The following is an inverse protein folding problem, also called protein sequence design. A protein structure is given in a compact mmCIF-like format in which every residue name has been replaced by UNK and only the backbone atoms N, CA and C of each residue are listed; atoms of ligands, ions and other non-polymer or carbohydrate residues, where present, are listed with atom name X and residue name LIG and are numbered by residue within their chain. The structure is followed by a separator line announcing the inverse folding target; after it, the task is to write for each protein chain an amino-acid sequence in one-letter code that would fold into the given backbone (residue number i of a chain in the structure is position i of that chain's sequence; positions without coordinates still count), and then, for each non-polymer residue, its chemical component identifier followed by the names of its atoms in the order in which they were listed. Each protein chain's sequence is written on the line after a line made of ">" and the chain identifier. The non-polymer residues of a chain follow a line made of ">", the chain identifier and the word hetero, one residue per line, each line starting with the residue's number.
data_IF_783064188354
#
_entry.id   IF_783064188354
#
_cell.length_a   1.000
_cell.length_b   1.000
_cell.length_c   1.000
_cell.angle_alpha   90.00
_cell.angle_beta   90.00
_cell.angle_gamma   90.00
#
_symmetry.space_group_name_H-M   'P 1'
#
loop_
_entity.id
_entity.type
_entity.pdbx_description
1 polymer ?
#
# COMPACT_ATOMS: atom_id res chain seq x y z
N UNK A 1 23.59 -20.60 -10.74
CA UNK A 1 24.90 -21.01 -9.47
C UNK A 1 24.99 -19.61 -9.23
N UNK A 2 24.76 -18.34 -9.66
CA UNK A 2 24.71 -17.17 -7.94
C UNK A 2 23.84 -17.02 -7.80
N UNK A 3 22.47 -17.55 -8.47
CA UNK A 3 21.23 -17.11 -7.97
C UNK A 3 21.09 -17.73 -6.45
N UNK A 4 21.48 -19.41 -6.33
CA UNK A 4 21.81 -19.90 -5.24
C UNK A 4 22.40 -19.68 -4.06
N UNK A 5 23.08 -18.64 -4.23
CA UNK A 5 24.33 -18.34 -3.09
C UNK A 5 23.96 -17.04 -2.35
N UNK A 6 22.73 -15.97 -3.12
CA UNK A 6 22.01 -15.36 -2.45
C UNK A 6 21.26 -15.37 -1.56
N UNK A 7 20.60 -16.25 -1.51
CA UNK A 7 19.34 -16.60 -1.24
C UNK A 7 19.13 -18.34 -0.42
N UNK A 8 20.72 -18.43 0.81
CA UNK A 8 20.63 -19.61 1.23
C UNK A 8 19.45 -19.56 2.37
N UNK A 9 19.21 -20.29 2.73
CA UNK A 9 17.66 -20.48 3.41
C UNK A 9 18.38 -20.57 5.37
N UNK A 10 19.59 -20.10 5.59
CA UNK A 10 20.05 -20.68 7.09
C UNK A 10 20.15 -19.40 7.76
N UNK A 11 19.56 -17.76 7.66
CA UNK A 11 20.00 -17.11 8.23
C UNK A 11 19.24 -17.07 9.53
N UNK A 12 18.24 -17.62 10.02
CA UNK A 12 17.47 -17.52 11.28
C UNK A 12 17.34 -17.68 12.44
N UNK A 13 19.17 -17.05 12.56
CA UNK A 13 20.03 -17.20 13.86
C UNK A 13 20.40 -15.56 14.55
N UNK A 14 19.60 -14.89 13.38
CA UNK A 14 19.98 -13.52 13.60
C UNK A 14 18.19 -12.91 14.82
N UNK A 15 18.99 -11.90 15.55
CA UNK A 15 17.97 -11.43 16.03
C UNK A 15 16.76 -10.78 15.27
N UNK A 16 15.52 -11.26 15.92
CA UNK A 16 14.08 -10.92 14.90
C UNK A 16 14.19 -9.02 14.61
N UNK A 17 14.20 -9.28 12.99
CA UNK A 17 13.36 -7.95 12.97
C UNK A 17 12.29 -6.81 12.88
N UNK A 18 12.45 -6.14 12.60
CA UNK A 18 10.95 -5.10 12.81
C UNK A 18 9.95 -5.96 11.05
N UNK A 19 11.06 -5.96 10.18
CA UNK A 19 10.26 -6.14 9.00
C UNK A 19 9.62 -7.63 9.30
N UNK A 20 10.37 -8.18 9.56
CA UNK A 20 9.57 -9.22 10.21
C UNK A 20 8.79 -9.75 11.17
N UNK A 21 8.47 -9.34 11.82
CA UNK A 21 7.79 -8.82 13.34
C UNK A 21 6.17 -8.44 12.59
N UNK A 22 6.65 -7.06 11.86
CA UNK A 22 5.57 -7.08 10.97
C UNK A 22 5.14 -8.02 9.78
N UNK A 23 5.89 -8.88 9.31
CA UNK A 23 5.30 -9.98 7.99
C UNK A 23 4.65 -10.83 8.92
N UNK A 24 5.24 -11.28 9.77
CA UNK A 24 4.38 -12.49 10.79
C UNK A 24 3.11 -12.14 11.52
N UNK A 25 3.28 -10.56 11.97
CA UNK A 25 2.20 -10.30 12.31
C UNK A 25 0.60 -9.98 11.12
N UNK A 26 1.18 -9.82 10.15
CA UNK A 26 -0.08 -9.75 8.94
C UNK A 26 -0.30 -11.08 8.09
N UNK A 27 0.51 -12.21 8.69
CA UNK A 27 0.67 -13.50 8.08
C UNK A 27 -0.67 -13.87 8.88
N UNK A 28 -0.26 -14.06 10.27
CA UNK A 28 -0.88 -14.91 11.36
C UNK A 28 -2.10 -14.21 11.62
N UNK A 29 -2.42 -12.72 11.80
CA UNK A 29 -3.82 -12.15 11.80
C UNK A 29 -4.71 -13.32 11.19
N UNK A 30 -6.08 -13.65 12.34
CA UNK A 30 -7.33 -14.08 11.62
C UNK A 30 -8.53 -13.66 12.07
N UNK A 31 -9.35 -13.31 11.50
CA UNK A 31 -10.95 -12.79 12.10
C UNK A 31 -11.11 -12.65 13.24
N UNK A 32 -10.72 -14.12 13.69
CA UNK A 32 -11.52 -14.50 15.53
C UNK A 32 -10.24 -13.78 16.26
N UNK A 33 -8.58 -13.26 15.74
CA UNK A 33 -8.53 -12.31 16.73
C UNK A 33 -8.41 -10.56 16.81
N UNK A 34 -9.12 -10.06 15.64
CA UNK A 34 -9.78 -8.85 15.73
C UNK A 34 -10.72 -8.39 16.57
N UNK A 35 -10.71 -7.64 17.82
CA UNK A 35 -11.68 -7.63 18.91
C UNK A 35 -12.53 -6.71 17.66
N UNK A 36 -14.23 -6.84 18.04
CA UNK A 36 -15.27 -6.33 17.85
C UNK A 36 -15.72 -4.96 16.99
N UNK A 37 -15.26 -4.19 18.22
CA UNK A 37 -15.07 -2.68 17.65
C UNK A 37 -14.40 -2.22 16.79
N UNK A 38 -13.09 -2.96 16.01
CA UNK A 38 -12.22 -2.98 15.37
C UNK A 38 -12.82 -3.53 13.97
N UNK A 39 -13.52 -4.94 14.02
CA UNK A 39 -14.17 -4.95 12.50
C UNK A 39 -15.60 -4.04 12.51
N UNK A 40 -15.91 -3.86 13.04
CA UNK A 40 -17.18 -2.20 13.55
C UNK A 40 -16.32 -1.36 12.34
N UNK A 41 -15.29 -0.96 13.19
CA UNK A 41 -14.43 0.35 12.60
C UNK A 41 -14.07 0.24 10.72
N UNK A 42 -13.32 -1.14 10.73
CA UNK A 42 -12.95 -1.74 9.33
C UNK A 42 -14.28 -1.57 8.26
N UNK A 43 -15.44 -2.12 9.09
CA UNK A 43 -16.60 -1.82 8.35
C UNK A 43 -17.10 -0.23 7.59
N UNK A 44 -17.24 0.64 9.00
CA UNK A 44 -17.03 1.87 8.47
C UNK A 44 -16.25 3.13 7.69
N UNK A 45 -14.98 2.19 7.71
CA UNK A 45 -14.19 2.82 6.65
C UNK A 45 -13.98 2.40 5.32
N UNK A 46 -14.70 0.97 5.19
CA UNK A 46 -14.91 0.15 4.15
C UNK A 46 -16.25 1.02 3.52
N UNK A 47 -17.45 1.32 4.10
CA UNK A 47 -17.97 1.66 3.57
C UNK A 47 -18.25 3.22 3.32
N UNK A 48 -17.36 4.46 4.28
CA UNK A 48 -16.96 5.61 3.88
C UNK A 48 -15.98 5.79 2.62
N UNK A 49 -15.07 5.12 2.21
CA UNK A 49 -14.16 4.83 1.12
C UNK A 49 -15.02 4.75 -0.14
N UNK A 50 -15.73 3.60 -0.31
CA UNK A 50 -16.69 3.61 -1.12
C UNK A 50 -17.74 4.82 -1.51
N UNK A 51 -18.24 5.25 -0.26
CA UNK A 51 -19.52 6.31 -0.22
C UNK A 51 -18.02 7.22 -1.23
N UNK A 52 -17.24 7.77 -0.98
CA UNK A 52 -16.34 8.59 -0.93
C UNK A 52 -15.74 8.59 -2.88
N UNK A 53 -15.19 7.65 -3.18
CA UNK A 53 -15.15 6.84 -4.54
C UNK A 53 -16.68 7.62 -5.42
N UNK A 54 -17.39 6.97 -4.83
CA UNK A 54 -18.97 7.05 -5.60
C UNK A 54 -19.43 8.10 -5.81
N UNK A 55 -19.23 9.06 -4.82
CA UNK A 55 -19.29 10.69 -4.95
C UNK A 55 -18.62 11.44 -6.00
N UNK A 56 -17.50 10.87 -6.17
CA UNK A 56 -16.17 11.30 -6.96
C UNK A 56 -16.06 10.64 -8.19
N UNK A 57 -16.93 9.58 -8.78
CA UNK A 57 -17.11 9.15 -9.81
C UNK A 57 -17.47 9.85 -11.42
N UNK A 58 -17.68 10.75 -11.16
CA UNK A 58 -18.30 11.87 -12.28
C UNK A 58 -17.26 12.88 -12.41
N UNK A 59 -16.11 13.04 -11.65
CA UNK A 59 -15.65 14.48 -11.52
C UNK A 59 -14.74 14.17 -12.84
N UNK A 60 -13.90 15.53 -13.37
CA UNK A 60 -13.17 15.14 -14.12
C UNK A 60 -11.44 14.71 -14.14
N UNK A 61 -11.49 14.30 -12.48
CA UNK A 61 -10.20 13.19 -11.99
C UNK A 61 -10.58 11.87 -12.20
N UNK A 62 -11.98 11.42 -12.27
CA UNK A 62 -12.35 10.38 -12.37
C UNK A 62 -12.29 9.89 -14.18
N UNK A 63 -12.79 10.43 -14.61
CA UNK A 63 -13.45 10.55 -15.92
C UNK A 63 -11.25 10.44 -16.69
N UNK A 64 -10.55 11.28 -16.25
CA UNK A 64 -9.24 11.47 -16.71
C UNK A 64 -8.58 9.72 -16.43
N UNK A 65 -8.43 9.25 -15.13
CA UNK A 65 -7.93 8.06 -14.47
C UNK A 65 -8.16 6.67 -14.96
N UNK A 66 -9.77 7.07 -15.25
CA UNK A 66 -10.48 5.42 -16.17
C UNK A 66 -9.97 5.50 -17.50
N UNK A 67 -10.01 6.70 -18.27
CA UNK A 67 -9.46 6.69 -19.78
C UNK A 67 -7.82 6.20 -19.72
N UNK A 68 -6.77 6.89 -18.89
CA UNK A 68 -5.81 6.20 -18.71
C UNK A 68 -5.51 4.83 -18.35
N UNK A 69 -6.29 4.62 -17.03
CA UNK A 69 -6.81 3.03 -17.14
C UNK A 69 -7.15 2.02 -17.73
N UNK A 70 -7.83 2.56 -18.88
CA UNK A 70 -8.56 1.83 -20.21
C UNK A 70 -7.75 1.90 -21.50
N UNK A 71 -7.01 2.51 -21.46
CA UNK A 71 -5.74 2.53 -22.57
C UNK A 71 -4.96 2.11 -22.14
N UNK A 72 -3.79 1.91 -20.71
CA UNK A 72 -3.01 1.04 -19.92
C UNK A 72 -3.26 -1.01 -20.27
N UNK A 73 -5.29 -1.12 -20.08
CA UNK A 73 -5.91 -2.45 -20.14
C UNK A 73 -5.73 -2.91 -21.58
N UNK A 74 -5.78 -1.99 -23.20
CA UNK A 74 -5.51 -2.13 -24.05
C UNK A 74 -7.20 -2.38 -24.56
N UNK A 75 -8.00 -1.74 -24.23
CA UNK A 75 -9.27 -1.22 -24.14
C UNK A 75 -10.12 -1.60 -23.08
N UNK A 76 -11.71 -2.16 -23.25
CA UNK A 76 -12.42 -2.22 -21.88
C UNK A 76 -12.21 -3.79 -21.80
N UNK A 77 -12.61 -4.28 -20.71
CA UNK A 77 -12.83 -6.10 -19.93
C UNK A 77 -11.63 -6.25 -18.95
N UNK A 78 -12.48 -7.14 -18.51
CA UNK A 78 -11.49 -7.44 -17.14
C UNK A 78 -12.03 -8.30 -16.12
N UNK A 79 -11.45 -8.95 -15.22
CA UNK A 79 -12.30 -9.72 -13.81
C UNK A 79 -12.91 -8.59 -12.94
N UNK A 80 -11.72 -7.57 -12.73
CA UNK A 80 -12.06 -6.44 -12.13
C UNK A 80 -13.34 -5.32 -11.95
N UNK A 81 -14.02 -5.08 -10.99
CA UNK A 81 -15.06 -4.40 -11.20
C UNK A 81 -14.74 -2.86 -10.54
N UNK A 82 -14.63 -1.47 -11.54
CA UNK A 82 -14.90 0.04 -10.88
C UNK A 82 -15.86 0.62 -10.10
N UNK A 83 -15.80 0.64 -9.02
CA UNK A 83 -17.15 0.94 -7.80
C UNK A 83 -18.23 2.13 -9.07
N UNK A 84 -19.24 1.51 -9.03
CA UNK A 84 -20.63 2.73 -9.27
C UNK A 84 -20.31 3.23 -11.03
N UNK A 85 -19.48 2.36 -11.70
CA UNK A 85 -19.37 2.61 -13.13
C UNK A 85 -19.38 1.14 -13.96
N UNK A 86 -19.94 1.24 -14.94
CA UNK A 86 -20.39 0.42 -15.93
C UNK A 86 -18.41 -0.06 -16.42
N UNK A 87 -17.69 -0.06 -15.95
CA UNK A 87 -16.66 -0.56 -16.36
C UNK A 87 -16.06 -1.58 -15.45
N UNK A 88 -15.15 -2.77 -16.07
CA UNK A 88 -13.98 -3.42 -15.63
C UNK A 88 -12.92 -3.55 -16.71
N UNK A 89 -11.78 -3.84 -15.80
CA UNK A 89 -10.57 -3.70 -16.09
C UNK A 89 -9.69 -4.87 -15.41
N UNK A 90 -8.57 -5.18 -15.39
CA UNK A 90 -7.41 -5.99 -15.07
C UNK A 90 -7.13 -5.43 -13.68
N UNK A 91 -6.76 -6.24 -12.48
CA UNK A 91 -7.25 -5.79 -11.07
C UNK A 91 -6.00 -4.49 -10.62
N UNK A 92 -4.63 -4.89 -11.50
CA UNK A 92 -3.99 -3.37 -11.40
C UNK A 92 -4.33 -2.24 -11.79
N UNK A 93 -4.89 -2.10 -12.80
CA UNK A 93 -5.74 -0.73 -13.39
C UNK A 93 -6.66 -0.11 -12.82
N UNK A 94 -7.99 -1.40 -12.29
CA UNK A 94 -8.58 -0.86 -11.49
C UNK A 94 -8.36 -0.12 -10.12
N UNK A 95 -7.27 -0.89 -9.27
CA UNK A 95 -6.42 -0.33 -8.79
C UNK A 95 -6.13 1.46 -8.54
N UNK A 96 -5.46 1.64 -10.55
CA UNK A 96 -5.02 3.08 -10.19
C UNK A 96 -6.68 3.89 -10.15
N UNK A 97 -7.61 3.39 -10.88
CA UNK A 97 -8.50 4.58 -10.92
C UNK A 97 -9.35 3.96 -9.26
N UNK A 98 -9.52 3.03 -8.90
CA UNK A 98 -10.09 2.75 -7.57
C UNK A 98 -9.59 3.64 -6.25
N UNK A 99 -8.18 3.92 -6.34
CA UNK A 99 -7.17 4.41 -5.39
C UNK A 99 -7.12 5.82 -5.70
N UNK A 100 -7.10 6.02 -7.21
CA UNK A 100 -7.65 7.69 -7.43
C UNK A 100 -8.97 8.51 -6.82
N UNK A 101 -10.06 7.97 -7.13
CA UNK A 101 -11.74 8.19 -7.04
C UNK A 101 -11.77 7.97 -5.08
N UNK A 102 -10.85 7.23 -4.53
CA UNK A 102 -11.42 7.12 -3.31
C UNK A 102 -10.62 8.58 -2.58
N UNK A 103 -9.95 9.30 -3.19
CA UNK A 103 -9.10 9.80 -2.62
C UNK A 103 -9.61 11.37 -3.08
N UNK A 104 -9.66 11.81 -4.08
CA UNK A 104 -10.34 12.83 -5.15
C UNK A 104 -10.94 13.53 -4.62
N UNK A 105 -12.04 13.75 -3.40
CA UNK A 105 -12.74 14.30 -2.82
C UNK A 105 -12.19 14.66 -1.43
N UNK A 106 -10.94 14.29 -0.67
CA UNK A 106 -10.58 14.74 0.85
C UNK A 106 -11.61 14.10 1.62
N UNK A 107 -12.13 12.75 1.27
CA UNK A 107 -13.57 12.13 2.31
C UNK A 107 -12.91 11.34 2.86
N UNK A 108 -12.30 10.86 1.94
CA UNK A 108 -11.99 9.02 3.34
C UNK A 108 -11.32 9.81 4.21
N UNK A 109 -10.79 8.63 4.94
CA UNK A 109 -10.18 8.46 6.41
C UNK A 109 -8.91 9.45 6.17
N UNK A 110 -8.73 10.19 7.23
CA UNK A 110 -7.57 11.09 7.72
C UNK A 110 -7.18 10.37 9.19
N UNK A 111 -5.67 9.94 8.75
CA UNK A 111 -4.65 9.68 9.94
C UNK A 111 -3.33 10.64 9.50
N UNK A 112 -3.18 10.76 11.20
CA UNK A 112 -1.73 11.44 11.43
C UNK A 112 -0.87 11.20 10.32
N UNK A 113 -0.95 10.04 9.32
CA UNK A 113 0.48 9.28 8.77
C UNK A 113 -0.36 9.44 7.22
N UNK A 114 -1.11 10.32 6.87
CA UNK A 114 -2.09 10.42 5.86
C UNK A 114 -3.24 9.58 5.45
N UNK A 115 -3.92 9.27 4.38
CA UNK A 115 -4.98 8.73 4.20
C UNK A 115 -4.83 7.03 3.85
N UNK A 116 -4.87 6.27 4.57
CA UNK A 116 -4.44 4.64 4.81
C UNK A 116 -5.72 4.56 3.72
N UNK A 117 -6.94 4.92 3.70
CA UNK A 117 -7.98 4.25 2.95
C UNK A 117 -7.93 4.33 1.79
N UNK A 118 -7.24 5.36 0.94
CA UNK A 118 -7.56 5.41 -0.32
C UNK A 118 -6.26 3.79 -1.30
N UNK A 119 -5.68 3.35 -0.01
CA UNK A 119 -4.69 2.50 -0.47
C UNK A 119 -5.25 1.18 -0.21
N UNK A 120 -5.70 1.05 0.87
CA UNK A 120 -6.02 0.24 1.96
C UNK A 120 -7.08 -1.07 1.22
N UNK A 121 -7.97 -0.36 0.85
CA UNK A 121 -9.50 -0.63 0.83
C UNK A 121 -9.99 -0.75 -0.84
N UNK A 122 -9.31 -0.03 -1.56
CA UNK A 122 -9.32 -0.35 -2.72
C UNK A 122 -8.38 -1.59 -3.56
N UNK A 123 -7.01 -1.90 -2.43
CA UNK A 123 -6.40 -3.06 -2.99
C UNK A 123 -7.20 -4.26 -2.43
N UNK A 124 -7.70 -4.23 -1.24
CA UNK A 124 -8.59 -5.18 -0.59
C UNK A 124 -9.66 -5.72 -1.71
N UNK A 125 -10.20 -4.85 -1.54
CA UNK A 125 -11.52 -5.41 -2.09
C UNK A 125 -11.03 -6.08 -3.60
N UNK A 126 -10.36 -5.32 -4.70
CA UNK A 126 -9.90 -5.98 -5.73
C UNK A 126 -9.55 -7.23 -5.28
N UNK A 127 -8.27 -7.66 -4.73
CA UNK A 127 -7.87 -8.57 -4.38
C UNK A 127 -8.54 -9.81 -3.80
N UNK A 128 -9.72 -9.44 -3.06
CA UNK A 128 -10.93 -10.05 -2.26
C UNK A 128 -11.76 -10.73 -3.71
N UNK A 129 -12.02 -9.88 -4.44
CA UNK A 129 -12.95 -9.81 -5.91
C UNK A 129 -12.20 -10.82 -6.78
N UNK A 130 -10.93 -10.87 -6.58
CA UNK A 130 -10.06 -11.92 -7.77
C UNK A 130 -9.78 -12.81 -7.24
N UNK A 131 -9.57 -13.42 -5.74
CA UNK A 131 -9.40 -14.52 -5.04
C UNK A 131 -10.61 -15.37 -4.63
N UNK A 132 -11.68 -14.44 -4.94
CA UNK A 132 -13.49 -14.90 -4.44
C UNK A 132 -13.14 -14.86 -3.02
N UNK A 133 -12.97 -14.27 -2.27
CA UNK A 133 -12.78 -14.13 -0.60
C UNK A 133 -13.77 -13.57 -0.02
N UNK A 134 -14.48 -14.05 1.31
CA UNK A 134 -15.65 -13.30 2.00
C UNK A 134 -14.91 -12.22 2.86
N UNK A 135 -16.41 -11.54 2.90
CA UNK A 135 -16.25 -10.32 3.63
C UNK A 135 -15.59 -10.23 4.97
N UNK A 136 -15.46 -11.61 5.87
CA UNK A 136 -14.47 -11.96 7.15
C UNK A 136 -12.66 -11.89 6.46
N UNK A 137 -12.37 -12.45 5.31
CA UNK A 137 -11.25 -12.77 4.91
C UNK A 137 -10.90 -10.84 4.20
N UNK A 138 -12.22 -10.33 4.20
CA UNK A 138 -11.82 -9.09 3.10
C UNK A 138 -11.38 -8.07 5.06
N UNK A 139 -12.42 -8.26 5.51
CA UNK A 139 -11.89 -7.75 6.98
C UNK A 139 -10.85 -7.67 7.66
N UNK A 140 -9.69 -8.77 7.68
CA UNK A 140 -9.19 -9.01 8.36
C UNK A 140 -7.69 -8.46 7.30
N UNK A 141 -8.08 -8.90 5.96
CA UNK A 141 -6.91 -7.75 5.22
C UNK A 141 -7.07 -6.23 5.08
N UNK A 142 -7.78 -5.79 5.64
CA UNK A 142 -7.97 -4.23 5.80
C UNK A 142 -7.60 -4.25 7.05
N UNK A 143 -7.37 -4.83 8.04
CA UNK A 143 -7.09 -4.69 9.27
C UNK A 143 -5.55 -4.90 9.70
N UNK A 144 -4.71 -6.02 8.89
CA UNK A 144 -3.69 -6.11 8.80
C UNK A 144 -2.61 -5.18 7.75
N UNK A 145 -3.57 -4.79 6.66
CA UNK A 145 -2.63 -3.54 5.80
C UNK A 145 -2.97 -2.19 6.64
N UNK A 146 -3.98 -1.64 7.48
CA UNK A 146 -3.61 -0.67 8.43
C UNK A 146 -2.54 -0.85 9.49
N UNK A 147 -2.89 -2.16 10.23
CA UNK A 147 -1.61 -1.78 11.13
C UNK A 147 -0.44 -2.06 10.87
N UNK A 148 0.05 -2.41 9.87
CA UNK A 148 1.54 -2.35 9.32
C UNK A 148 1.39 -0.98 8.42
N UNK A 149 0.63 -0.16 7.94
CA UNK A 149 1.26 0.53 7.21
C UNK A 149 1.08 1.67 8.54
N UNK A 150 0.36 1.90 8.83
CA UNK A 150 0.64 2.67 10.57
C UNK A 150 1.77 3.02 11.06
N UNK A 151 2.28 1.40 11.78
CA UNK A 151 3.53 1.49 12.42
C UNK A 151 4.54 1.65 11.31
N UNK A 152 4.44 1.69 10.06
CA UNK A 152 5.71 1.82 8.88
C UNK A 152 5.77 3.37 8.98
N UNK A 153 4.72 4.04 8.61
CA UNK A 153 4.27 5.27 8.61
C UNK A 153 4.55 6.27 9.49
N UNK A 154 4.01 5.54 10.71
CA UNK A 154 5.07 6.57 11.85
C UNK A 154 6.41 6.68 12.54
N UNK A 155 6.80 5.47 12.32
CA UNK A 155 8.20 4.90 12.47
C UNK A 155 8.90 6.24 11.42
N UNK A 156 8.59 6.29 10.32
CA UNK A 156 9.39 6.78 9.10
C UNK A 156 9.19 8.27 9.08
N UNK A 157 7.59 8.79 9.68
CA UNK A 157 7.04 10.25 9.38
C UNK A 157 8.23 11.48 10.33
N UNK A 158 8.85 12.31 9.02
CA UNK A 158 9.89 13.26 9.09
C UNK A 158 9.35 14.33 10.20
N UNK A 159 10.14 14.96 11.25
CA UNK A 159 10.17 16.19 11.47
C UNK A 159 9.84 17.20 11.26
N UNK A 160 9.00 18.31 11.27
CA UNK A 160 8.53 19.02 10.66
C UNK A 160 9.58 19.99 9.95
N UNK A 161 10.67 20.06 10.42
CA UNK A 161 11.79 21.02 9.79
C UNK A 161 12.21 19.70 8.59
N UNK A 162 12.28 18.55 8.61
CA UNK A 162 12.52 17.76 7.51
C UNK A 162 11.27 17.84 6.25
N UNK A 163 9.99 17.79 6.74
CA UNK A 163 9.04 17.83 5.97
C UNK A 163 8.82 19.29 5.28
N UNK A 164 9.17 20.19 5.93
CA UNK A 164 9.24 21.33 4.46
C UNK A 164 10.53 21.78 4.04
N UNK A 165 12.14 20.99 4.67
CA UNK A 165 12.95 21.21 3.97
C UNK A 165 13.38 19.82 2.86
N UNK A 166 12.89 18.57 3.22
CA UNK A 166 12.87 17.26 2.53
C UNK A 166 11.84 17.19 1.46
N UNK A 167 10.73 17.43 1.51
CA UNK A 167 9.41 17.31 0.68
C UNK A 167 8.74 15.81 0.74
N UNK A 168 9.20 15.14 2.15
CA UNK A 168 8.35 13.98 2.39
C UNK A 168 6.85 14.29 2.65
N UNK A 169 5.85 13.76 1.82
CA UNK A 169 4.36 13.96 1.48
C UNK A 169 3.76 12.40 2.07
N UNK A 170 2.91 12.16 2.29
CA UNK A 170 1.63 11.27 2.97
C UNK A 170 1.94 10.37 2.28
N UNK A 171 2.39 10.63 0.74
CA UNK A 171 2.13 9.51 0.00
C UNK A 171 3.51 9.19 -0.56
N UNK A 172 4.46 9.20 0.17
CA UNK A 172 5.59 8.65 0.41
C UNK A 172 5.82 7.35 0.70
N UNK A 173 5.14 6.89 1.73
CA UNK A 173 4.77 5.74 2.72
C UNK A 173 3.91 4.76 1.83
N UNK A 174 2.13 5.72 1.39
CA UNK A 174 1.48 4.86 0.71
C UNK A 174 0.85 3.68 0.25
N UNK A 175 2.93 3.11 -0.36
CA UNK A 175 2.51 2.32 -1.08
C UNK A 175 2.19 0.78 -0.21
N UNK A 176 3.01 1.39 1.04
CA UNK A 176 2.31 -0.21 2.08
C UNK A 176 0.88 -0.39 2.56
N UNK A 177 0.13 0.79 2.74
CA UNK A 177 -1.19 0.76 2.54
C UNK A 177 -1.86 -0.08 1.21
N UNK A 178 -1.24 -0.22 0.34
CA UNK A 178 -1.54 -0.98 -0.63
C UNK A 178 -1.38 -2.91 -0.93
N UNK A 179 0.12 -2.50 -0.16
CA UNK A 179 0.75 -4.18 -0.52
C UNK A 179 0.07 -4.76 0.29
N UNK A 180 -0.01 -4.51 1.23
CA UNK A 180 -0.33 -5.62 2.62
C UNK A 180 -1.31 -6.05 2.69
N UNK A 181 -3.04 -5.64 2.38
CA UNK A 181 -4.36 -5.74 1.89
C UNK A 181 -3.90 -7.17 0.92
N UNK A 182 -3.22 -6.38 0.06
CA UNK A 182 -3.35 -7.99 -1.50
C UNK A 182 -2.38 -9.20 -1.14
N UNK A 183 -1.27 -8.92 -0.24
CA UNK A 183 -0.61 -9.94 0.34
C UNK A 183 -1.30 -10.74 1.25
N UNK A 184 -1.85 -10.64 2.20
CA UNK A 184 -2.71 -11.18 2.96
C UNK A 184 -3.77 -12.10 2.09
N UNK A 185 -4.57 -11.27 1.53
CA UNK A 185 -5.80 -11.73 0.90
C UNK A 185 -5.08 -12.81 -0.43
N UNK A 186 -4.22 -13.19 -0.67
CA UNK A 186 -3.25 -13.69 -1.57
C UNK A 186 -2.69 -14.82 -0.61
N UNK A 187 -2.71 -15.12 0.50
CA UNK A 187 -2.19 -15.77 1.28
C UNK A 187 -0.14 -16.07 1.28
N UNK A 188 0.25 -14.85 1.34
CA UNK A 188 1.11 -15.16 1.44
C UNK A 188 1.89 -15.20 2.48
N UNK A 189 2.85 -16.31 2.63
CA UNK A 189 3.66 -16.02 4.21
C UNK A 189 4.75 -14.88 4.12
N UNK A 190 4.86 -15.08 5.88
CA UNK A 190 5.56 -13.98 5.81
C UNK A 190 6.91 -13.70 5.48
N UNK A 191 7.64 -14.65 4.93
CA UNK A 191 8.96 -14.09 4.42
C UNK A 191 8.85 -13.51 2.89
N UNK A 192 7.62 -13.91 2.03
CA UNK A 192 7.34 -13.30 1.06
C UNK A 192 6.66 -11.54 1.36
N UNK A 193 5.33 -11.65 2.37
CA UNK A 193 5.25 -10.41 2.79
C UNK A 193 6.60 -9.45 3.19
N UNK A 194 7.60 -10.00 4.00
CA UNK A 194 8.69 -9.31 4.25
C UNK A 194 9.22 -8.80 2.56
N UNK A 195 9.48 -9.83 1.76
CA UNK A 195 9.89 -9.36 0.52
C UNK A 195 9.08 -8.51 -0.38
N UNK A 196 7.86 -8.34 -0.55
CA UNK A 196 7.21 -7.29 -0.98
C UNK A 196 7.19 -6.00 -0.53
N UNK A 197 7.44 -5.95 1.23
CA UNK A 197 7.91 -4.75 2.13
C UNK A 197 8.91 -4.52 1.55
N UNK A 198 9.64 -4.94 1.38
CA UNK A 198 11.44 -4.82 0.44
C UNK A 198 11.01 -4.24 -1.04
N UNK A 199 10.58 -4.75 -1.50
CA UNK A 199 10.05 -4.14 -2.65
C UNK A 199 9.59 -2.53 -2.69
N UNK A 200 8.46 -2.89 -1.99
CA UNK A 200 7.93 -1.23 -1.27
C UNK A 200 8.88 -0.15 -1.28
N UNK A 201 9.71 -0.56 -0.07
CA UNK A 201 10.98 0.49 -0.35
C UNK A 201 11.49 0.63 -1.28
N UNK A 202 11.86 0.12 -2.01
CA UNK A 202 12.43 0.45 -3.59
C UNK A 202 11.72 1.10 -4.22
N UNK A 203 10.41 1.07 -4.63
CA UNK A 203 9.27 1.53 -5.07
C UNK A 203 8.67 2.75 -4.75
N UNK A 204 9.36 3.30 -3.01
CA UNK A 204 8.14 4.26 -2.72
C UNK A 204 8.71 5.15 -3.54
N UNK A 205 7.71 6.37 -3.93
CA UNK A 205 8.16 7.42 -4.47
C UNK A 205 8.68 8.63 -3.39
N UNK A 206 9.61 9.31 -3.43
CA UNK A 206 10.35 10.29 -2.84
C UNK A 206 11.20 11.73 -3.55
N UNK A 207 11.40 12.55 -2.90
CA UNK A 207 10.06 13.23 -1.91
C UNK A 207 8.76 13.72 -2.70
N UNK A 208 7.95 14.46 -2.19
CA UNK A 208 7.10 14.82 -2.89
C UNK A 208 6.71 16.15 -3.09
N UNK A 209 7.24 16.78 -4.67
CA UNK A 209 7.00 17.87 -4.90
C UNK A 209 6.17 18.66 -4.40
N UNK A 210 4.70 18.48 -4.06
CA UNK A 210 3.89 19.57 -4.20
C UNK A 210 4.39 20.24 -2.60
N UNK A 211 4.94 19.53 -1.53
CA UNK A 211 5.10 20.36 -0.13
C UNK A 211 6.41 20.94 -0.37
N UNK A 212 7.01 20.68 -1.57
CA UNK A 212 7.74 22.13 -1.86
C UNK A 212 7.49 23.40 -2.91
N UNK A 213 6.60 22.97 -3.54
CA UNK A 213 6.02 23.81 -4.35
C UNK A 213 4.87 24.32 -4.43
N UNK A 214 4.08 24.28 -5.50
CA UNK A 214 2.12 24.08 -5.28
C UNK A 214 1.44 23.17 -5.80
N UNK A 215 0.83 22.83 -5.34
CA UNK A 215 -0.51 21.38 -5.45
C UNK A 215 -0.31 21.73 -6.62
N UNK A 216 -0.41 20.52 -7.25
CA UNK A 216 -0.33 20.00 -9.48
C UNK A 216 -1.49 19.19 -9.15
N UNK A 217 -2.25 19.27 -10.59
CA UNK A 217 -3.32 18.21 -10.83
C UNK A 217 -3.33 16.88 -10.71
N UNK A 218 -1.57 16.47 -10.40
CA UNK A 218 -1.05 14.85 -10.14
C UNK A 218 -1.48 14.59 -8.47
N UNK A 219 -1.74 15.62 -7.89
CA UNK A 219 -1.22 15.01 -6.02
C UNK A 219 -3.18 14.13 -6.28
N UNK A 220 -3.80 14.93 -6.75
CA UNK A 220 -5.27 13.83 -7.17
C UNK A 220 -4.81 12.18 -7.38
N UNK A 221 -4.12 11.95 -8.18
CA UNK A 221 -3.58 10.72 -8.64
C UNK A 221 -2.35 10.16 -8.09
N UNK A 222 -2.02 10.18 -6.93
CA UNK A 222 -0.67 9.62 -6.36
C UNK A 222 -1.64 8.65 -5.28
N UNK A 223 -2.40 8.44 -4.93
CA UNK A 223 -2.88 7.47 -4.09
C UNK A 223 -3.37 6.63 -5.35
N UNK A 224 -4.01 6.35 -6.57
CA UNK A 224 -3.83 5.29 -7.50
C UNK A 224 -2.79 4.91 -7.92
N UNK A 225 -1.84 5.61 -8.57
CA UNK A 225 -0.44 5.50 -8.76
C UNK A 225 0.17 4.20 -7.49
N UNK A 226 -0.08 4.88 -6.33
CA UNK A 226 0.50 3.31 -5.25
C UNK A 226 -0.31 2.73 -4.96
N UNK A 227 -1.57 2.19 -5.34
CA UNK A 227 -2.43 1.41 -5.31
C UNK A 227 -2.59 0.19 -6.31
N UNK A 228 -2.15 0.87 -7.88
CA UNK A 228 -1.60 0.36 -8.78
C UNK A 228 0.02 -0.46 -8.28
N UNK A 229 1.12 0.16 -8.21
CA UNK A 229 2.13 0.02 -7.97
C UNK A 229 2.24 -1.01 -6.87
N UNK A 230 2.06 -1.04 -5.33
CA UNK A 230 1.44 -2.09 -4.70
C UNK A 230 1.03 -3.13 -4.92
N UNK A 231 -0.47 -3.40 -5.58
CA UNK A 231 -1.07 -4.30 -6.11
C UNK A 231 -0.18 -5.28 -6.79
N UNK A 232 0.68 -4.32 -7.86
CA UNK A 232 1.50 -5.17 -8.75
C UNK A 232 2.46 -6.20 -7.87
N UNK A 233 3.50 -5.15 -7.11
CA UNK A 233 4.18 -6.02 -6.27
C UNK A 233 3.89 -6.90 -5.63
N UNK A 234 2.88 -6.90 -4.92
CA UNK A 234 2.62 -8.37 -4.46
C UNK A 234 2.08 -9.28 -5.19
N UNK A 235 1.46 -9.24 -6.60
CA UNK A 235 1.32 -9.91 -7.23
C UNK A 235 2.88 -10.66 -8.04
N UNK A 236 3.66 -9.47 -7.92
CA UNK A 236 5.27 -10.20 -8.61
C UNK A 236 5.64 -10.93 -7.80
N UNK A 237 5.66 -10.51 -6.36
CA UNK A 237 6.22 -12.38 -5.20
C UNK A 237 5.55 -12.83 -4.90
N UNK A 238 3.85 -13.22 -5.27
CA UNK A 238 3.62 -14.06 -5.78
C UNK A 238 3.73 -14.98 -6.63
N UNK A 239 4.65 -14.56 -7.64
CA UNK A 239 4.95 -15.30 -8.50
C UNK A 239 6.30 -15.65 -8.56
N UNK A 240 6.85 -15.26 -7.74
CA UNK A 240 8.16 -15.83 -7.46
C UNK A 240 9.43 -14.83 -7.65
N UNK A 241 9.00 -13.77 -7.92
CA UNK A 241 10.11 -12.35 -7.92
C UNK A 241 10.48 -11.81 -6.51
N UNK A 242 12.01 -12.21 -6.11
CA UNK A 242 12.59 -12.54 -4.96
C UNK A 242 13.06 -10.84 -4.91
N UNK A 243 13.20 -10.13 -3.85
CA UNK A 243 13.95 -9.08 -2.96
C UNK A 243 14.51 -9.30 -1.85
N UNK A 244 15.31 -8.35 -1.52
CA UNK A 244 15.79 -8.05 0.26
C UNK A 244 15.38 -8.13 1.19
N UNK A 245 15.42 -9.14 2.11
CA UNK A 245 14.30 -8.92 3.38
C UNK A 245 15.11 -8.07 4.44
N UNK A 246 14.49 -7.70 4.92
CA UNK A 246 14.63 -7.24 6.23
C UNK A 246 15.00 -5.62 5.86
N UNK A 247 14.23 -4.77 4.74
CA UNK A 247 14.85 -3.90 4.13
C UNK A 247 14.58 -2.59 4.67
N UNK A 248 13.09 -2.49 5.81
CA UNK A 248 13.15 -1.37 6.80
C UNK A 248 13.96 -1.30 7.93
N UNK A 249 14.94 -1.99 8.47
CA UNK A 249 16.05 -2.61 9.12
C UNK A 249 17.20 -2.04 8.66
N UNK A 250 17.50 -2.20 7.53
CA UNK A 250 18.69 -1.90 6.61
C UNK A 250 18.98 -0.27 7.09
N UNK A 251 20.27 0.97 7.84
CA UNK A 251 20.01 1.72 7.91
C UNK A 251 20.06 2.73 6.57
N UNK A 252 20.85 2.35 5.64
CA UNK A 252 21.20 2.47 4.22
C UNK A 252 20.11 2.38 3.00
N UNK A 253 18.95 1.54 3.50
CA UNK A 253 17.64 1.67 2.91
C UNK A 253 16.41 2.58 3.45
N UNK A 254 15.32 2.48 2.86
CA UNK A 254 13.68 3.13 3.13
C UNK A 254 13.66 4.05 4.37
N UNK A 255 13.94 4.10 5.56
CA UNK A 255 13.96 4.44 6.77
C UNK A 255 14.62 5.04 7.42
N UNK A 256 16.35 4.98 6.74
CA UNK A 256 17.35 5.29 6.82
C UNK A 256 17.52 6.83 5.64
N UNK A 257 16.94 6.98 4.73
CA UNK A 257 16.85 7.85 3.64
C UNK A 257 16.03 8.66 4.52
N UNK A 258 14.61 8.26 4.52
CA UNK A 258 13.81 9.02 5.31
C UNK A 258 13.74 10.26 6.72
N UNK A 259 14.65 9.20 7.54
CA UNK A 259 14.86 9.35 8.88
C UNK A 259 16.07 10.11 8.72
N UNK A 260 16.54 10.14 7.70
CA UNK A 260 18.51 10.95 7.49
C UNK A 260 19.38 10.30 7.94
N UNK A 261 19.06 9.04 8.54
CA UNK A 261 20.18 8.56 9.28
C UNK A 261 21.13 8.08 8.10
N UNK A 262 22.01 9.50 7.50
CA UNK A 262 23.25 9.10 6.39
C UNK A 262 23.89 8.21 6.97
N UNK A 263 24.02 7.70 8.27
CA UNK A 263 25.64 7.43 8.92
C UNK A 263 26.27 7.81 9.14
N UNK A 264 26.22 9.03 9.21
CA UNK A 264 27.04 10.27 9.27
C UNK A 264 27.45 10.28 10.83
N UNK A 265 26.22 10.12 11.82
CA UNK A 265 25.67 9.88 12.82
C UNK A 265 25.66 8.70 13.61
N UNK A 266 26.94 8.10 13.91
CA UNK A 266 27.53 6.92 14.75
C UNK A 266 27.01 7.45 15.96
N UNK A 267 25.49 7.36 16.36
CA UNK A 267 24.30 6.99 18.04
C UNK A 267 22.92 7.55 17.63
N UNK A 268 22.35 6.63 17.51
CA UNK A 268 21.39 6.03 18.32
C UNK A 268 21.14 5.62 19.48
#
# INVERSE_FOLDING_TARGET
>A
MLYNRLYKDNDFLTPTTYTQELSEYAEQLSYEDIPPEVVERAKMILLQTIGAALAAKETPIAEKAVKMAREANGGPGGPATVWGMDEKMAAVNAALVLGTISDALDWEDCSWTGHPAAGVIPCAWLAAEEKHKSGKELITAIVAGYEVYQRIAMAVQPSDERWKTKGWGLTSWQIFACILPVAKIYGLDARKINQAIGMGCECSTLPVAYHATTMSDFYHYEHGYRARDGFLIAKSVEKGIHNQRDALDEPRCYTGVICGNDGSNGSA
#
